data_IF_298722318286
#
_entry.id   IF_298722318286
#
_cell.length_a   1.000
_cell.length_b   1.000
_cell.length_c   1.000
_cell.angle_alpha   90.00
_cell.angle_beta   90.00
_cell.angle_gamma   90.00
#
_symmetry.space_group_name_H-M   'P 1'
#
loop_
_entity.id
_entity.type
_entity.pdbx_description
1 polymer ?
#
# COMPACT_ATOMS: atom_id res chain seq x y z
N UNK A 1 23.25 20.20 16.42
CA UNK A 1 24.02 18.99 17.35
C UNK A 1 24.09 18.19 16.03
N UNK A 2 24.80 17.55 15.83
CA UNK A 2 25.12 16.22 14.72
C UNK A 2 24.31 14.74 15.26
N UNK A 3 23.44 14.94 14.78
CA UNK A 3 22.81 13.31 15.36
C UNK A 3 23.73 12.52 14.75
N UNK A 4 23.62 11.62 15.58
CA UNK A 4 24.86 10.24 15.23
C UNK A 4 23.47 9.32 14.64
N UNK A 5 23.64 8.76 13.78
CA UNK A 5 22.32 7.66 13.25
C UNK A 5 23.40 6.24 13.42
N UNK A 6 22.57 5.34 14.50
CA UNK A 6 23.29 3.81 13.57
C UNK A 6 22.87 3.49 12.24
N UNK A 7 24.17 2.98 11.54
CA UNK A 7 23.77 2.57 10.28
C UNK A 7 23.95 0.77 10.51
N UNK A 8 22.56 0.27 10.64
CA UNK A 8 23.05 -1.14 10.10
C UNK A 8 22.98 -1.50 9.33
N UNK A 9 23.78 -2.85 8.58
CA UNK A 9 24.05 -2.95 7.04
C UNK A 9 24.29 -4.81 7.52
N UNK A 10 23.45 -5.42 6.50
CA UNK A 10 23.40 -7.03 6.51
C UNK A 10 23.98 -7.70 5.50
N UNK A 11 23.57 -6.82 4.09
CA UNK A 11 24.17 -6.96 3.21
C UNK A 11 25.00 -5.89 2.57
N UNK A 12 26.01 -6.77 1.52
CA UNK A 12 27.31 -5.88 0.99
C UNK A 12 26.67 -5.25 -0.47
N UNK A 13 27.14 -4.35 -0.73
CA UNK A 13 26.43 -3.98 -2.29
C UNK A 13 26.43 -4.93 -3.23
N UNK A 14 27.41 -5.87 -2.99
CA UNK A 14 27.54 -6.87 -3.75
C UNK A 14 26.65 -7.95 -4.04
N UNK A 15 26.22 -8.55 -2.55
CA UNK A 15 25.19 -8.83 -2.50
C UNK A 15 23.78 -8.42 -2.84
N UNK A 16 23.81 -6.93 -2.56
CA UNK A 16 22.34 -6.79 -3.66
C UNK A 16 22.32 -6.24 -4.72
N UNK A 17 23.58 -6.28 -5.26
CA UNK A 17 23.43 -6.35 -6.82
C UNK A 17 23.07 -7.91 -7.34
N UNK A 18 23.79 -8.85 -6.84
CA UNK A 18 23.47 -10.32 -7.57
C UNK A 18 21.63 -10.67 -6.98
N UNK A 19 21.94 -10.39 -5.90
CA UNK A 19 19.72 -10.35 -5.59
C UNK A 19 19.19 -9.60 -6.98
N UNK A 20 19.63 -8.11 -7.14
CA UNK A 20 18.96 -7.55 -8.24
C UNK A 20 19.29 -8.09 -9.45
N UNK A 21 19.91 -8.87 -9.95
CA UNK A 21 20.58 -10.03 -11.12
C UNK A 21 19.97 -10.56 -11.34
N UNK A 22 19.55 -11.57 -10.52
CA UNK A 22 18.56 -13.12 -9.91
C UNK A 22 17.12 -12.45 -10.20
N UNK A 23 16.81 -11.52 -9.70
CA UNK A 23 15.48 -10.76 -9.78
C UNK A 23 14.89 -10.70 -11.21
N UNK A 24 16.32 -10.07 -11.95
CA UNK A 24 15.95 -9.28 -13.66
C UNK A 24 15.77 -10.70 -13.93
N UNK A 25 16.77 -11.85 -13.67
CA UNK A 25 16.98 -13.21 -14.17
C UNK A 25 15.72 -13.93 -14.10
N UNK A 26 14.93 -13.52 -13.13
CA UNK A 26 13.22 -14.26 -12.62
C UNK A 26 12.84 -13.83 -14.27
N UNK A 27 12.42 -12.38 -13.56
CA UNK A 27 11.43 -11.08 -14.26
C UNK A 27 11.29 -12.18 -16.21
N UNK A 28 12.89 -12.27 -16.51
CA UNK A 28 12.76 -12.19 -17.69
C UNK A 28 12.59 -13.74 -18.37
N UNK A 29 13.14 -14.64 -17.72
CA UNK A 29 13.06 -16.08 -18.16
C UNK A 29 11.63 -16.59 -17.52
N UNK A 30 11.77 -16.63 -16.17
CA UNK A 30 9.90 -16.80 -15.71
C UNK A 30 8.82 -16.17 -16.20
N UNK A 31 9.29 -14.76 -15.47
CA UNK A 31 7.95 -13.83 -15.79
C UNK A 31 7.14 -13.43 -14.57
N UNK A 32 6.03 -12.88 -15.45
CA UNK A 32 4.59 -12.79 -14.10
C UNK A 32 3.40 -13.06 -14.36
N UNK A 33 2.46 -14.23 -14.11
CA UNK A 33 1.26 -14.19 -14.48
C UNK A 33 0.79 -12.26 -13.82
N UNK A 34 0.33 -11.94 -14.91
CA UNK A 34 -0.76 -10.82 -15.30
C UNK A 34 -2.65 -11.10 -15.54
N UNK A 35 -3.25 -11.49 -14.57
CA UNK A 35 -4.89 -11.64 -14.24
C UNK A 35 -5.27 -10.68 -15.10
N UNK A 36 -5.23 -9.35 -14.59
CA UNK A 36 -6.13 -8.10 -15.11
C UNK A 36 -5.83 -7.95 -16.52
N UNK A 37 -6.82 -7.79 -17.66
CA UNK A 37 -7.05 -7.61 -18.85
C UNK A 37 -6.39 -6.53 -19.54
N UNK A 38 -6.57 -5.51 -18.98
CA UNK A 38 -6.02 -4.16 -19.08
C UNK A 38 -4.69 -3.90 -18.91
N UNK A 39 -4.23 -4.13 -17.60
CA UNK A 39 -2.86 -4.60 -17.76
C UNK A 39 -1.90 -5.53 -18.45
N UNK A 40 -2.28 -6.20 -18.49
CA UNK A 40 -2.27 -7.44 -19.80
C UNK A 40 -1.83 -6.74 -21.03
N UNK A 41 -2.46 -5.93 -21.36
CA UNK A 41 -2.48 -5.76 -22.64
C UNK A 41 -1.81 -4.02 -23.00
N UNK A 42 -1.85 -3.49 -21.85
CA UNK A 42 -0.48 -2.43 -21.44
C UNK A 42 0.85 -3.02 -21.37
N UNK A 43 1.01 -4.29 -20.87
CA UNK A 43 2.60 -4.43 -21.03
C UNK A 43 2.95 -5.50 -21.80
N UNK A 44 1.68 -5.84 -22.77
CA UNK A 44 1.90 -6.30 -23.96
C UNK A 44 2.52 -5.16 -24.96
N UNK A 45 1.69 -4.55 -25.01
CA UNK A 45 2.14 -2.97 -25.93
C UNK A 45 3.81 -2.37 -25.94
N UNK A 46 3.93 -3.37 -24.20
CA UNK A 46 5.34 -2.45 -24.27
C UNK A 46 6.42 -3.19 -24.19
N UNK A 47 6.51 -4.41 -23.91
CA UNK A 47 7.28 -5.95 -24.15
C UNK A 47 7.63 -6.36 -25.29
N UNK A 48 6.23 -6.29 -26.06
CA UNK A 48 5.58 -6.62 -27.92
C UNK A 48 5.49 -8.22 -27.47
N UNK A 49 4.77 -8.59 -28.49
CA UNK A 49 3.67 -10.26 -28.51
C UNK A 49 4.28 -11.05 -28.12
N UNK A 50 5.72 -11.28 -28.40
CA UNK A 50 6.38 -12.74 -28.14
C UNK A 50 7.04 -12.99 -26.84
N UNK A 51 6.79 -11.55 -26.33
CA UNK A 51 6.83 -11.81 -24.57
C UNK A 51 5.77 -12.37 -23.68
N UNK A 52 4.78 -12.47 -23.99
CA UNK A 52 3.71 -12.78 -23.80
C UNK A 52 3.09 -13.88 -24.08
N UNK A 53 2.96 -15.14 -23.16
CA UNK A 53 2.00 -15.88 -23.60
C UNK A 53 0.68 -16.61 -22.42
N UNK A 54 -0.37 -16.29 -23.32
CA UNK A 54 -1.38 -16.34 -22.45
C UNK A 54 -1.54 -15.16 -21.28
N UNK A 55 -1.27 -15.29 -20.08
CA UNK A 55 -1.68 -14.03 -18.88
C UNK A 55 0.06 -13.97 -18.44
N UNK A 56 1.11 -15.43 -19.00
CA UNK A 56 2.19 -15.39 -18.61
C UNK A 56 3.22 -14.21 -19.24
N UNK A 57 3.78 -13.09 -18.78
CA UNK A 57 4.48 -11.63 -19.15
C UNK A 57 6.08 -11.66 -18.87
N UNK A 58 6.99 -12.04 -19.71
CA UNK A 58 7.94 -12.36 -19.43
C UNK A 58 8.47 -10.67 -19.57
N UNK A 59 9.27 -9.82 -18.46
CA UNK A 59 9.28 -8.52 -18.41
C UNK A 59 11.37 -8.38 -18.49
N UNK A 60 11.92 -7.69 -19.69
CA UNK A 60 12.88 -7.54 -20.24
C UNK A 60 13.81 -6.44 -18.54
N UNK A 61 14.78 -6.64 -18.46
CA UNK A 61 15.57 -5.91 -17.94
C UNK A 61 15.39 -4.62 -17.69
N UNK A 62 15.43 -3.93 -19.31
CA UNK A 62 15.31 -2.39 -19.52
C UNK A 62 14.20 -1.91 -19.19
N UNK A 63 13.31 -2.68 -19.19
CA UNK A 63 11.84 -1.99 -18.66
C UNK A 63 11.92 -1.95 -17.36
N UNK A 64 12.34 -2.67 -16.83
CA UNK A 64 12.28 -2.32 -15.02
C UNK A 64 13.61 -1.65 -14.71
N UNK A 65 14.49 -1.07 -15.22
CA UNK A 65 15.62 -0.72 -14.91
C UNK A 65 14.71 0.66 -15.20
N UNK A 66 14.30 0.98 -16.58
CA UNK A 66 13.53 2.23 -16.64
C UNK A 66 12.57 2.84 -15.38
N UNK A 67 11.47 1.43 -15.58
CA UNK A 67 10.75 1.73 -14.21
C UNK A 67 11.02 2.49 -13.52
N UNK A 68 12.00 1.75 -12.37
CA UNK A 68 12.88 1.76 -11.00
C UNK A 68 13.58 3.76 -11.04
N UNK A 69 14.51 3.66 -12.67
CA UNK A 69 14.87 5.25 -12.96
C UNK A 69 13.77 6.33 -13.07
N UNK A 70 12.14 6.09 -13.20
CA UNK A 70 11.14 7.18 -13.56
C UNK A 70 10.58 7.34 -12.49
N UNK A 71 10.70 6.23 -11.64
CA UNK A 71 9.41 6.12 -10.33
C UNK A 71 10.14 7.77 -9.56
N UNK A 72 9.16 8.52 -8.85
CA UNK A 72 9.66 9.31 -7.98
C UNK A 72 10.73 9.20 -7.03
N UNK A 73 12.02 9.54 -6.78
CA UNK A 73 12.48 9.51 -5.50
C UNK A 73 12.39 9.75 -4.27
N UNK A 74 11.36 10.72 -4.09
CA UNK A 74 10.60 11.38 -3.10
C UNK A 74 9.69 11.64 -3.16
N UNK A 75 8.87 11.21 -1.88
CA UNK A 75 7.20 11.52 -1.96
C UNK A 75 6.73 11.98 -1.01
N UNK A 76 6.45 13.85 -1.25
CA UNK A 76 5.40 14.47 0.26
C UNK A 76 4.31 13.52 0.52
N UNK A 77 4.59 13.20 2.06
CA UNK A 77 3.11 13.37 2.08
C UNK A 77 2.25 14.00 3.17
N UNK A 78 1.03 14.55 3.17
CA UNK A 78 0.56 15.23 3.99
C UNK A 78 -0.24 14.93 5.29
N UNK A 79 -0.78 15.67 6.29
CA UNK A 79 -2.22 14.99 6.46
C UNK A 79 -3.10 15.29 6.50
N UNK A 80 -4.76 14.92 6.69
CA UNK A 80 -5.25 15.17 5.85
C UNK A 80 -6.37 16.92 6.29
N UNK A 81 -5.32 17.62 7.04
CA UNK A 81 -6.02 19.25 6.52
C UNK A 81 -4.68 19.82 5.71
N UNK A 82 -3.86 18.92 4.44
CA UNK A 82 -3.11 19.68 3.64
C UNK A 82 -1.94 20.13 4.37
N UNK A 83 -1.78 19.86 5.30
CA UNK A 83 -0.59 20.32 5.93
C UNK A 83 0.72 18.94 6.16
N UNK A 84 2.12 19.25 5.38
CA UNK A 84 3.03 18.92 5.16
C UNK A 84 3.61 17.94 6.75
N UNK A 85 3.96 16.86 6.32
CA UNK A 85 4.20 15.89 7.42
C UNK A 85 5.77 15.44 7.48
N UNK A 86 5.61 14.03 6.03
CA UNK A 86 7.04 13.61 5.94
C UNK A 86 7.55 13.82 4.73
N UNK A 87 8.66 13.15 4.41
CA UNK A 87 9.16 12.68 2.72
C UNK A 87 9.03 11.38 2.95
N UNK A 88 8.89 10.66 2.04
CA UNK A 88 9.20 9.63 1.80
C UNK A 88 10.37 9.47 0.55
N UNK A 89 11.64 9.07 0.82
CA UNK A 89 13.19 8.95 0.06
C UNK A 89 13.79 10.10 0.23
N UNK A 90 14.76 9.44 -0.27
CA UNK A 90 15.84 10.62 0.11
C UNK A 90 16.76 10.24 1.18
N UNK A 91 18.08 11.21 1.02
CA UNK A 91 19.12 11.29 2.57
C UNK A 91 18.78 11.95 3.55
N UNK A 92 17.81 12.51 3.79
CA UNK A 92 17.26 12.64 5.15
C UNK A 92 15.89 12.08 5.80
N UNK A 93 15.85 10.32 5.22
CA UNK A 93 14.72 9.64 5.46
C UNK A 93 14.87 9.00 6.65
N UNK A 94 13.48 8.57 7.39
CA UNK A 94 13.72 8.01 8.52
C UNK A 94 12.78 6.65 8.47
N UNK A 95 12.95 5.74 9.29
CA UNK A 95 11.68 5.00 9.49
C UNK A 95 10.55 5.66 10.22
N UNK A 96 9.43 5.25 9.88
CA UNK A 96 8.01 5.76 10.38
C UNK A 96 7.56 4.42 10.53
N UNK A 97 6.69 5.34 11.51
CA UNK A 97 5.59 4.31 12.29
C UNK A 97 4.19 4.65 12.65
N UNK A 98 3.87 3.71 12.37
CA UNK A 98 2.28 3.51 12.81
C UNK A 98 1.35 2.44 13.40
N UNK A 99 0.07 2.57 13.29
CA UNK A 99 -0.49 1.39 13.96
C UNK A 99 -0.61 0.25 12.97
N UNK A 100 -0.46 -1.08 13.17
CA UNK A 100 -1.02 -2.39 12.39
C UNK A 100 -2.30 -2.90 11.96
N UNK A 101 -2.32 -3.66 10.84
CA UNK A 101 -3.40 -3.83 10.07
C UNK A 101 -3.88 -4.65 9.96
N UNK A 102 -5.57 -4.88 9.60
CA UNK A 102 -6.26 -5.96 9.20
C UNK A 102 -6.59 -6.70 10.82
N UNK A 103 -6.64 -5.58 11.74
CA UNK A 103 -6.85 -7.09 13.03
C UNK A 103 -8.62 -7.39 12.73
N UNK A 104 -8.56 -8.76 12.50
CA UNK A 104 -9.96 -9.02 12.92
C UNK A 104 -10.78 -9.52 14.17
N UNK A 105 -10.07 -9.46 15.28
CA UNK A 105 -10.52 -9.22 16.88
C UNK A 105 -10.00 -8.11 17.16
N UNK A 106 -10.34 -7.54 18.41
CA UNK A 106 -9.79 -7.25 19.21
C UNK A 106 -9.52 -7.34 20.56
N UNK A 107 -9.09 -7.19 21.31
CA UNK A 107 -8.69 -7.85 22.60
C UNK A 107 -9.42 -6.85 23.58
N UNK A 108 -10.55 -6.85 24.46
CA UNK A 108 -10.77 -5.77 25.60
C UNK A 108 -10.05 -5.46 26.53
N UNK A 109 -9.43 -4.43 27.00
CA UNK A 109 -8.74 -4.09 28.03
C UNK A 109 -8.80 -4.48 28.91
N UNK A 110 -10.11 -4.61 29.53
CA UNK A 110 -10.30 -4.91 30.67
C UNK A 110 -10.50 -6.07 31.15
N UNK A 111 -11.21 -6.49 30.39
CA UNK A 111 -11.15 -8.72 30.47
C UNK A 111 -10.66 -9.43 30.06
N UNK A 112 -9.89 -8.79 28.71
CA UNK A 112 -8.57 -9.34 28.08
C UNK A 112 -8.91 -10.55 27.36
N UNK A 113 -10.62 -10.49 26.55
CA UNK A 113 -11.39 -11.04 26.32
C UNK A 113 -11.13 -10.97 24.57
N UNK A 114 -11.05 -11.92 23.25
CA UNK A 114 -11.31 -11.15 22.02
C UNK A 114 -12.59 -11.40 21.80
N UNK A 115 -12.91 -10.02 21.05
CA UNK A 115 -14.16 -9.93 20.50
C UNK A 115 -13.57 -9.41 19.24
N UNK A 116 -14.95 -9.36 18.48
CA UNK A 116 -15.35 -9.01 16.45
C UNK A 116 -14.46 -7.66 16.68
N UNK A 117 -14.20 -7.23 15.68
CA UNK A 117 -13.52 -6.03 15.95
C UNK A 117 -14.68 -4.96 14.73
N UNK A 118 -15.14 -4.08 15.46
CA UNK A 118 -16.03 -3.29 15.19
C UNK A 118 -16.09 -1.91 15.36
N UNK A 119 -17.01 -1.05 14.74
CA UNK A 119 -16.48 0.25 14.66
C UNK A 119 -15.96 1.37 15.69
N UNK A 120 -16.72 0.70 16.67
CA UNK A 120 -15.98 1.84 18.24
C UNK A 120 -14.79 1.47 18.20
N UNK A 121 -14.11 0.05 18.26
CA UNK A 121 -12.67 -0.25 18.35
C UNK A 121 -12.15 0.91 16.84
N UNK A 122 -12.64 0.45 15.89
CA UNK A 122 -11.85 1.57 14.34
C UNK A 122 -11.73 3.00 14.91
N UNK A 123 -12.64 3.52 15.33
CA UNK A 123 -12.92 4.64 16.14
C UNK A 123 -12.25 5.11 17.54
N UNK A 124 -11.64 4.25 18.53
CA UNK A 124 -10.72 4.19 19.05
C UNK A 124 -9.54 4.33 18.93
N UNK A 125 -9.11 2.86 18.39
CA UNK A 125 -7.84 2.97 17.80
C UNK A 125 -7.18 4.43 17.42
N UNK A 126 -8.18 4.55 16.09
CA UNK A 126 -7.74 5.75 15.02
C UNK A 126 -7.16 7.30 16.00
N UNK A 127 -8.43 7.05 16.91
CA UNK A 127 -7.65 8.13 17.97
C UNK A 127 -6.75 8.30 19.25
N UNK A 128 -6.54 6.96 19.42
CA UNK A 128 -5.14 6.88 20.01
C UNK A 128 -3.90 6.84 19.23
N UNK A 129 -3.94 6.72 17.93
CA UNK A 129 -2.95 6.52 17.20
C UNK A 129 -2.54 7.77 16.40
N UNK A 130 -3.62 8.66 15.88
CA UNK A 130 -4.00 9.96 16.23
C UNK A 130 -2.84 11.03 17.03
N UNK A 131 -3.05 10.83 18.52
CA UNK A 131 -2.55 11.57 19.46
C UNK A 131 -1.28 10.54 20.06
N UNK A 132 -1.04 9.61 20.08
CA UNK A 132 0.73 9.01 20.11
C UNK A 132 1.57 9.75 19.33
N UNK A 133 2.36 10.14 19.85
CA UNK A 133 3.89 11.51 19.10
C UNK A 133 4.80 10.58 18.53
N UNK A 134 5.02 9.95 18.90
CA UNK A 134 5.81 8.65 17.75
C UNK A 134 4.77 7.90 16.85
N UNK A 135 3.85 7.89 16.71
CA UNK A 135 3.00 7.11 14.90
C UNK A 135 3.11 8.79 14.13
N UNK A 136 3.76 8.23 13.32
CA UNK A 136 3.94 8.99 11.76
C UNK A 136 2.56 9.43 10.76
N UNK A 137 1.79 8.03 11.44
CA UNK A 137 0.85 7.67 10.34
C UNK A 137 -0.03 6.72 11.08
N UNK A 138 -1.50 6.71 10.37
CA UNK A 138 -2.30 5.94 11.06
C UNK A 138 -3.16 4.95 10.05
N UNK A 139 -3.07 3.07 9.56
CA UNK A 139 -3.43 2.54 8.78
C UNK A 139 -4.74 1.15 9.05
N UNK A 140 -5.31 0.85 8.23
CA UNK A 140 -6.82 0.21 8.69
C UNK A 140 -6.30 -0.73 9.18
N UNK A 141 -6.49 -0.36 10.86
CA UNK A 141 -6.48 -0.96 11.81
C UNK A 141 -7.22 -2.97 11.97
N UNK A 142 -8.22 -2.54 11.73
CA UNK A 142 -9.18 -3.76 11.45
C UNK A 142 -9.89 -3.62 10.14
N UNK A 143 -10.80 -5.18 10.45
CA UNK A 143 -11.75 -5.20 9.92
C UNK A 143 -13.30 -4.85 10.66
N UNK A 144 -14.32 -4.18 10.31
CA UNK A 144 -14.91 -3.65 10.95
C UNK A 144 -16.31 -5.04 11.03
N UNK A 145 -16.77 -5.52 11.77
CA UNK A 145 -18.32 -6.60 11.76
C UNK A 145 -19.53 -6.44 12.35
N UNK A 146 -19.47 -5.28 12.18
CA UNK A 146 -21.22 -4.58 13.21
C UNK A 146 -22.16 -3.61 11.98
N UNK A 147 -21.16 -4.02 10.71
CA UNK A 147 -22.16 -3.43 9.72
C UNK A 147 -22.33 -4.64 8.70
N UNK A 148 -23.08 -4.32 7.52
CA UNK A 148 -23.02 -5.25 6.35
C UNK A 148 -22.00 -5.34 5.91
N UNK A 149 -21.73 -6.86 5.06
CA UNK A 149 -20.15 -7.03 4.74
C UNK A 149 -19.67 -6.34 3.56
N UNK A 150 -20.89 -5.55 2.80
CA UNK A 150 -20.36 -5.01 1.65
C UNK A 150 -20.29 -3.14 1.80
N UNK A 151 -20.19 -2.72 2.90
CA UNK A 151 -20.06 -1.37 3.78
C UNK A 151 -19.36 -1.51 4.12
N UNK A 152 -18.22 -2.79 4.96
CA UNK A 152 -17.12 -3.02 5.92
C UNK A 152 -16.47 -1.93 5.43
N UNK A 153 -15.39 -1.85 4.08
CA UNK A 153 -14.29 -1.03 3.86
C UNK A 153 -14.82 0.57 4.12
N UNK A 154 -16.42 1.07 3.34
CA UNK A 154 -16.71 2.16 3.28
C UNK A 154 -16.65 2.62 5.09
N UNK A 155 -17.11 2.22 6.01
CA UNK A 155 -17.29 2.42 7.38
C UNK A 155 -16.01 2.36 8.25
N UNK A 156 -15.37 1.64 7.93
CA UNK A 156 -14.16 1.87 8.63
C UNK A 156 -13.43 3.02 7.83
N UNK A 157 -13.20 3.13 6.25
CA UNK A 157 -12.56 4.06 5.93
C UNK A 157 -13.37 5.77 6.15
N UNK A 158 -14.89 5.54 6.78
CA UNK A 158 -15.39 6.69 7.46
C UNK A 158 -15.00 7.18 8.73
N UNK A 159 -14.27 6.18 9.45
CA UNK A 159 -14.13 6.12 11.00
C UNK A 159 -12.36 6.74 11.13
N UNK A 160 -11.89 6.40 10.19
CA UNK A 160 -10.23 7.16 9.74
C UNK A 160 -11.07 8.61 9.63
N UNK A 161 -11.57 9.20 8.89
CA UNK A 161 -11.60 10.43 7.97
C UNK A 161 -12.20 11.56 9.11
N UNK A 162 -13.17 10.50 9.83
CA UNK A 162 -13.72 11.41 10.92
C UNK A 162 -12.99 11.98 12.57
N UNK A 163 -12.29 10.78 12.59
CA UNK A 163 -11.36 10.50 13.80
C UNK A 163 -9.62 10.80 13.82
N UNK A 164 -9.36 10.87 12.88
CA UNK A 164 -7.57 11.40 12.29
C UNK A 164 -7.86 12.47 11.46
N UNK A 165 -6.42 12.54 11.89
CA UNK A 165 -5.50 13.94 10.60
C UNK A 165 -4.42 13.03 10.16
N UNK A 166 -3.56 12.48 10.62
CA UNK A 166 -2.28 11.96 10.44
C UNK A 166 -2.67 11.14 9.11
N UNK A 167 -1.62 11.10 7.98
CA UNK A 167 -1.01 10.02 6.96
C UNK A 167 -1.99 9.03 7.34
N UNK A 168 -2.98 8.42 6.45
CA UNK A 168 -3.82 7.00 5.94
C UNK A 168 -3.19 6.55 5.38
N UNK A 169 -2.37 5.12 5.69
CA UNK A 169 -1.95 3.67 4.84
C UNK A 169 -3.62 2.87 4.75
N UNK A 170 -4.15 3.06 3.71
CA UNK A 170 -5.43 2.64 3.57
C UNK A 170 -5.74 1.40 3.08
N UNK A 171 -6.06 0.35 3.74
CA UNK A 171 -5.88 -1.22 3.06
C UNK A 171 -7.77 -1.59 2.96
N UNK A 172 -8.16 -1.85 1.59
CA UNK A 172 -9.31 -2.08 1.19
C UNK A 172 -9.94 -3.56 1.21
N UNK A 173 -10.70 -4.28 1.65
CA UNK A 173 -10.41 -5.79 1.50
C UNK A 173 -11.04 -6.35 0.11
N UNK A 174 -12.52 -5.71 0.02
CA UNK A 174 -13.29 -5.36 -1.25
C UNK A 174 -13.34 -4.80 -2.41
N UNK A 175 -12.34 -5.18 -3.68
CA UNK A 175 -11.74 -4.54 -4.65
C UNK A 175 -12.65 -4.01 -5.04
N UNK A 176 -13.92 -4.56 -5.40
CA UNK A 176 -15.20 -3.95 -6.20
C UNK A 176 -15.66 -2.67 -5.20
N UNK A 177 -15.09 -2.43 -4.15
CA UNK A 177 -15.43 -1.06 -3.51
C UNK A 177 -14.37 -0.24 -3.03
N UNK A 178 -13.36 -0.56 -4.06
CA UNK A 178 -12.18 0.45 -3.08
C UNK A 178 -12.51 1.57 -4.19
N UNK A 179 -13.23 2.14 -5.23
CA UNK A 179 -13.42 2.92 -6.17
C UNK A 179 -14.59 4.02 -5.49
N UNK A 180 -15.28 3.23 -4.82
CA UNK A 180 -16.46 3.55 -3.81
C UNK A 180 -16.27 4.44 -2.43
N UNK A 181 -14.56 3.95 -2.12
CA UNK A 181 -13.60 4.65 -0.69
C UNK A 181 -13.06 5.71 -1.25
N UNK A 182 -13.02 5.52 -2.21
CA UNK A 182 -12.34 6.53 -2.88
C UNK A 182 -13.10 8.42 -3.41
N UNK A 183 -14.28 8.18 -3.90
CA UNK A 183 -15.25 8.90 -4.21
C UNK A 183 -16.00 9.22 -2.44
N UNK A 184 -15.80 8.76 -1.51
CA UNK A 184 -16.40 9.06 -0.38
C UNK A 184 -15.48 9.94 -0.02
N UNK A 185 -13.82 9.88 -0.27
CA UNK A 185 -13.04 10.92 0.02
C UNK A 185 -13.43 12.21 -0.34
N UNK A 186 -12.98 11.92 -1.87
CA UNK A 186 -13.26 12.90 -2.46
C UNK A 186 -14.13 13.92 -2.10
N UNK A 187 -15.46 13.76 -2.22
CA UNK A 187 -16.38 13.85 -1.66
C UNK A 187 -16.48 14.25 -0.54
N UNK A 188 -15.52 14.19 0.60
CA UNK A 188 -15.24 14.40 1.86
C UNK A 188 -14.05 15.88 1.89
N UNK A 189 -13.31 15.94 1.11
CA UNK A 189 -12.25 16.12 1.34
C UNK A 189 -11.38 17.59 -0.12
N UNK A 190 -12.13 17.02 -1.17
CA UNK A 190 -11.70 17.55 -2.66
C UNK A 190 -10.77 16.65 -3.04
N UNK A 191 -9.41 17.29 -4.01
CA UNK A 191 -8.66 16.48 -4.56
C UNK A 191 -7.10 15.94 -4.01
N UNK A 192 -7.83 14.90 -4.09
CA UNK A 192 -6.57 13.77 -2.77
C UNK A 192 -5.45 13.75 -3.75
N UNK A 193 -5.06 13.69 -5.06
CA UNK A 193 -3.59 13.81 -5.46
C UNK A 193 -2.65 15.20 -5.14
N UNK A 194 -3.25 16.14 -5.05
CA UNK A 194 -2.95 17.68 -4.99
C UNK A 194 -1.76 17.53 -3.46
N UNK A 195 -2.66 17.09 -2.52
CA UNK A 195 -2.02 16.79 -1.19
C UNK A 195 -2.07 15.86 -0.55
N UNK A 196 -1.64 14.79 -1.09
CA UNK A 196 -1.80 12.70 -0.69
C UNK A 196 -1.90 12.70 0.54
N UNK A 197 -3.06 13.04 1.61
CA UNK A 197 -2.79 12.06 3.09
C UNK A 197 -3.51 10.74 3.05
N UNK A 198 -3.57 10.31 1.89
CA UNK A 198 -4.26 8.59 1.79
C UNK A 198 -3.11 8.01 0.89
N UNK A 199 -2.15 6.61 1.56
CA UNK A 199 -1.58 5.51 0.79
C UNK A 199 -1.99 4.52 0.70
N UNK A 200 -2.71 4.04 -0.41
CA UNK A 200 -3.49 3.21 -1.27
C UNK A 200 -1.99 1.66 -0.72
N UNK A 201 -2.66 0.59 0.02
CA UNK A 201 -1.68 -0.70 0.53
C UNK A 201 -2.15 -1.58 -0.26
N UNK A 202 -1.29 -2.30 -1.36
CA UNK A 202 -1.19 -2.85 -1.88
C UNK A 202 -0.79 -4.71 -1.81
N UNK A 203 -1.42 -6.18 -1.84
CA UNK A 203 -0.17 -7.29 -1.75
C UNK A 203 -0.70 -7.78 -2.91
N UNK A 204 0.22 -7.69 -4.11
CA UNK A 204 -0.07 -8.71 -5.58
C UNK A 204 0.08 -10.50 -4.74
N UNK A 205 -0.50 -10.98 -5.30
CA UNK A 205 -0.10 -12.72 -4.89
C UNK A 205 0.73 -13.17 -5.09
N UNK A 206 1.57 -14.07 -4.01
CA UNK A 206 2.80 -14.74 -4.29
C UNK A 206 2.17 -16.00 -4.78
N UNK A 207 3.32 -16.95 -5.42
CA UNK A 207 4.53 -16.27 -5.82
C UNK A 207 4.19 -15.60 -7.26
N UNK A 208 4.72 -14.59 -7.93
CA UNK A 208 4.92 -13.63 -9.41
C UNK A 208 3.30 -13.41 -9.87
N UNK A 209 2.01 -13.13 -8.96
CA UNK A 209 1.04 -13.07 -9.34
C UNK A 209 0.52 -11.61 -9.48
N UNK A 210 0.06 -10.69 -10.28
CA UNK A 210 -0.39 -9.75 -10.32
C UNK A 210 -1.88 -9.74 -10.76
N UNK A 211 -2.70 -10.40 -9.58
CA UNK A 211 -4.19 -10.58 -9.47
C UNK A 211 -4.87 -9.39 -10.10
N UNK A 212 -6.04 -9.73 -10.97
CA UNK A 212 -6.94 -8.57 -11.39
C UNK A 212 -7.74 -7.34 -10.60
N UNK A 213 -8.03 -8.07 -9.56
CA UNK A 213 -8.34 -6.92 -8.63
C UNK A 213 -7.36 -6.07 -7.38
N UNK A 214 -6.50 -6.72 -7.56
CA UNK A 214 -5.05 -5.69 -7.09
C UNK A 214 -4.67 -4.54 -7.94
N UNK A 215 -4.56 -5.28 -9.09
CA UNK A 215 -3.63 -3.91 -10.15
C UNK A 215 -4.85 -3.24 -10.06
N UNK A 216 -6.40 -3.67 -10.51
CA UNK A 216 -7.52 -2.47 -10.85
C UNK A 216 -7.43 -1.65 -9.72
N UNK A 217 -7.51 -1.82 -8.63
CA UNK A 217 -7.04 -1.02 -7.40
C UNK A 217 -6.03 -0.36 -6.92
N UNK A 218 -5.49 -0.94 -8.05
CA UNK A 218 -4.05 0.23 -8.29
C UNK A 218 -3.44 1.20 -8.91
N UNK A 219 -4.51 0.90 -10.49
CA UNK A 219 -5.33 1.66 -11.75
C UNK A 219 -5.83 3.20 -10.92
N UNK A 220 -6.81 2.94 -10.00
CA UNK A 220 -7.88 3.71 -9.65
C UNK A 220 -7.11 4.34 -8.86
N UNK A 221 -6.17 3.97 -8.00
CA UNK A 221 -5.25 5.41 -7.37
C UNK A 221 -4.05 5.88 -7.93
N UNK A 222 -3.17 5.18 -9.08
CA UNK A 222 -2.63 6.19 -9.64
C UNK A 222 -3.17 7.03 -10.89
N UNK A 223 -4.53 6.57 -11.08
CA UNK A 223 -5.26 7.91 -11.86
C UNK A 223 -5.88 8.83 -11.07
N UNK A 224 -6.34 9.09 -9.76
CA UNK A 224 -5.78 9.79 -8.78
C UNK A 224 -4.57 10.71 -8.25
N UNK A 225 -3.60 10.11 -8.70
CA UNK A 225 -2.23 10.89 -8.24
C UNK A 225 -1.72 10.35 -7.04
N UNK A 226 -2.37 9.74 -6.49
CA UNK A 226 -1.92 9.13 -4.94
C UNK A 226 -0.81 7.93 -4.96
N UNK A 227 0.00 8.22 -4.19
CA UNK A 227 1.05 7.80 -3.37
C UNK A 227 0.99 6.19 -3.23
N UNK A 228 1.63 4.79 -3.74
CA UNK A 228 0.91 3.38 -3.35
C UNK A 228 2.25 2.93 -2.51
N UNK A 229 1.77 1.80 -1.58
CA UNK A 229 2.73 1.19 -1.04
C UNK A 229 2.34 -0.51 -1.90
N UNK A 230 3.13 -1.26 -2.37
CA UNK A 230 3.24 -2.32 -2.87
C UNK A 230 4.05 -3.02 -2.51
N UNK A 231 3.70 -4.32 -1.14
CA UNK A 231 4.13 -5.41 -0.97
C UNK A 231 3.79 -6.90 -1.37
N UNK A 232 4.62 -7.75 -0.75
CA UNK A 232 4.57 -9.51 -1.41
C UNK A 232 4.57 -9.79 0.27
N UNK A 233 3.89 -10.89 0.39
CA UNK A 233 4.12 -11.49 1.52
C UNK A 233 4.20 -12.74 1.06
N UNK A 234 5.79 -13.03 1.09
CA UNK A 234 5.65 -14.63 0.98
C UNK A 234 5.28 -15.78 2.13
N UNK A 235 4.97 -16.44 1.35
CA UNK A 235 4.04 -17.69 2.31
C UNK A 235 4.79 -18.84 2.43
N UNK A 236 4.84 -19.58 3.50
CA UNK A 236 5.86 -20.44 3.87
C UNK A 236 5.26 -22.05 3.35
N UNK A 237 5.83 -22.63 1.89
CA UNK A 237 5.38 -23.70 0.68
C UNK A 237 4.99 -22.75 -0.19
N UNK A 238 4.63 -21.26 -0.51
CA UNK A 238 4.50 -20.95 -1.93
C UNK A 238 5.86 -20.74 -3.08
#
# INVERSE_FOLDING_TARGET
MNNVRPKLSMLTEEQIQEIHDHTMNVLETVGVRVDSPSALEMLKKKVGASMVNDRLVKIPRELVEWAIKSAPKQVQVYDRRGKPQFTVGGPEDRIRFGIGVTALYYQEPDTDTPVLFERKHMRDMVRVGNKLPHYDMVSTVGIVRDVPEHLTDMYGSLEHFVNGVKPLVLLVSDEHKFNDVMEMFETLHGDLGEKPFIIPYFNPVSPLVMNEGTVDKMKIAIERGLPVIVSNYSMSGA
#
